data_IF_075638520708
#
_entry.id   IF_075638520708
#
_cell.length_a   1.000
_cell.length_b   1.000
_cell.length_c   1.000
_cell.angle_alpha   90.00
_cell.angle_beta   90.00
_cell.angle_gamma   90.00
#
_symmetry.space_group_name_H-M   'P 1'
#
loop_
_entity.id
_entity.type
_entity.pdbx_description
1 polymer ?
#
# COMPACT_ATOMS: atom_id res chain seq x y z
N UNK A 1 4.92 -2.69 -30.93
CA UNK A 1 5.82 -2.06 -30.37
C UNK A 1 6.69 -2.53 -28.91
N UNK A 2 5.49 -3.07 -28.16
CA UNK A 2 5.70 -3.28 -26.71
C UNK A 2 6.92 -4.47 -26.89
N UNK A 3 6.14 -5.89 -27.89
CA UNK A 3 6.90 -7.11 -28.06
C UNK A 3 8.20 -6.49 -28.30
N UNK A 4 8.43 -5.57 -29.15
CA UNK A 4 9.74 -5.40 -29.46
C UNK A 4 10.83 -4.88 -29.23
N UNK A 5 10.16 -3.77 -27.94
CA UNK A 5 11.04 -3.59 -27.09
C UNK A 5 11.52 -4.35 -25.88
N UNK A 6 10.39 -5.59 -25.35
CA UNK A 6 10.98 -6.40 -24.54
C UNK A 6 11.67 -7.35 -25.32
N UNK A 7 11.75 -7.66 -26.46
CA UNK A 7 12.70 -8.26 -27.30
C UNK A 7 14.54 -7.55 -27.28
N UNK A 8 14.52 -6.43 -27.49
CA UNK A 8 15.76 -5.57 -27.47
C UNK A 8 16.16 -5.90 -26.06
N UNK A 9 15.63 -5.83 -24.98
CA UNK A 9 16.20 -6.29 -23.61
C UNK A 9 16.14 -7.88 -23.31
N UNK A 10 15.87 -8.63 -24.06
CA UNK A 10 15.68 -9.86 -23.97
C UNK A 10 17.19 -10.58 -23.30
N UNK A 11 17.50 -11.65 -22.90
CA UNK A 11 18.66 -12.47 -22.41
C UNK A 11 19.19 -12.98 -23.65
N UNK A 12 18.35 -13.16 -25.05
CA UNK A 12 19.20 -13.96 -25.56
C UNK A 12 20.00 -12.62 -26.66
N UNK A 13 19.47 -11.39 -26.64
CA UNK A 13 19.78 -10.72 -27.60
C UNK A 13 20.77 -9.49 -26.55
N UNK A 14 20.30 -9.37 -25.37
CA UNK A 14 21.49 -8.41 -23.95
C UNK A 14 21.61 -9.34 -22.84
N UNK A 15 22.84 -8.98 -22.45
CA UNK A 15 22.86 -9.85 -21.14
C UNK A 15 24.01 -8.07 -20.33
N UNK A 16 23.61 -8.43 -19.07
CA UNK A 16 24.78 -7.37 -17.99
C UNK A 16 24.24 -6.27 -18.16
N UNK A 17 25.61 -5.41 -18.58
CA UNK A 17 25.57 -3.82 -17.92
C UNK A 17 24.90 -3.88 -19.83
N UNK A 18 25.31 -4.04 -20.80
CA UNK A 18 24.74 -3.51 -21.73
C UNK A 18 23.05 -3.57 -22.06
N UNK A 19 22.83 -4.90 -21.53
CA UNK A 19 21.27 -4.72 -21.17
C UNK A 19 20.32 -3.61 -20.02
N UNK A 20 21.19 -3.34 -18.97
CA UNK A 20 21.05 -2.49 -17.86
C UNK A 20 20.79 -1.02 -18.60
N UNK A 21 21.52 -0.23 -19.62
CA UNK A 21 21.66 0.51 -20.02
C UNK A 21 20.47 0.78 -21.19
N UNK A 22 20.51 -0.64 -21.89
CA UNK A 22 19.44 -0.20 -22.91
C UNK A 22 17.74 -0.53 -22.06
N UNK A 23 17.17 -1.03 -20.68
CA UNK A 23 16.38 -0.65 -20.39
C UNK A 23 16.23 0.53 -19.83
N UNK A 24 17.47 0.96 -19.21
CA UNK A 24 17.31 2.86 -18.82
C UNK A 24 16.50 3.76 -19.71
N UNK A 25 17.51 3.45 -20.86
CA UNK A 25 17.31 4.28 -22.01
C UNK A 25 15.87 4.43 -22.83
N UNK A 26 15.44 3.15 -22.70
CA UNK A 26 13.82 2.64 -22.94
C UNK A 26 12.92 3.20 -22.41
N UNK A 27 13.26 3.09 -20.74
CA UNK A 27 12.36 3.27 -19.58
C UNK A 27 12.50 5.03 -19.54
N UNK A 28 13.28 5.71 -19.93
CA UNK A 28 13.35 7.11 -19.82
C UNK A 28 12.46 7.60 -21.27
N UNK A 29 12.21 6.87 -22.23
CA UNK A 29 11.59 7.05 -23.71
C UNK A 29 9.63 6.85 -23.43
N UNK A 30 9.57 5.43 -22.76
CA UNK A 30 8.49 5.16 -22.78
C UNK A 30 7.86 5.71 -21.11
N UNK A 31 8.60 5.99 -20.66
CA UNK A 31 8.13 7.12 -19.63
C UNK A 31 6.57 7.93 -19.39
N UNK A 32 7.42 9.00 -20.38
CA UNK A 32 6.58 10.07 -20.49
C UNK A 32 5.30 9.46 -21.20
N UNK A 33 4.94 8.25 -21.89
CA UNK A 33 3.75 7.51 -22.22
C UNK A 33 3.05 6.80 -21.17
N UNK A 34 3.91 6.63 -20.00
CA UNK A 34 3.44 6.18 -18.55
C UNK A 34 3.37 4.69 -19.03
N UNK A 35 4.16 4.00 -19.82
CA UNK A 35 5.12 2.50 -19.51
C UNK A 35 6.26 2.35 -18.83
N UNK A 36 7.09 1.37 -18.62
CA UNK A 36 8.15 0.67 -17.92
C UNK A 36 8.42 -0.71 -18.29
N UNK A 37 9.56 -1.08 -18.56
CA UNK A 37 10.02 -2.29 -18.40
C UNK A 37 10.51 -2.40 -17.06
N UNK A 38 10.14 -3.78 -16.11
CA UNK A 38 10.00 -4.01 -15.02
C UNK A 38 10.77 -5.52 -15.08
N UNK A 39 11.43 -5.71 -14.13
CA UNK A 39 12.04 -7.40 -14.21
C UNK A 39 10.97 -8.48 -13.59
N UNK A 40 10.45 -9.09 -14.98
CA UNK A 40 9.53 -10.00 -14.55
C UNK A 40 9.91 -11.64 -14.27
N UNK A 41 10.94 -11.79 -14.69
CA UNK A 41 11.68 -13.13 -13.97
C UNK A 41 13.43 -13.63 -14.44
N UNK A 42 13.74 -14.36 -14.35
CA UNK A 42 15.04 -14.89 -14.35
C UNK A 42 15.12 -16.42 -15.46
N UNK A 43 16.10 -16.29 -15.93
CA UNK A 43 16.67 -17.04 -16.95
C UNK A 43 18.22 -17.62 -16.84
N UNK A 44 18.36 -18.76 -16.23
CA UNK A 44 19.76 -19.32 -16.39
C UNK A 44 20.57 -17.59 -15.24
N UNK A 45 20.32 -17.48 -14.60
CA UNK A 45 20.84 -15.90 -13.69
C UNK A 45 20.59 -14.98 -14.52
N UNK A 46 20.14 -14.42 -15.41
CA UNK A 46 19.85 -13.22 -16.77
C UNK A 46 18.51 -12.70 -16.32
N UNK A 47 17.94 -11.64 -16.12
CA UNK A 47 16.58 -10.96 -16.13
C UNK A 47 15.59 -10.40 -17.03
N UNK A 48 15.09 -11.00 -16.96
CA UNK A 48 14.07 -10.64 -17.86
C UNK A 48 13.04 -9.68 -17.86
N UNK A 49 12.90 -8.40 -18.99
CA UNK A 49 11.85 -7.74 -18.68
C UNK A 49 11.00 -7.99 -19.25
N UNK A 50 9.79 -6.96 -18.84
CA UNK A 50 8.52 -6.85 -19.42
C UNK A 50 7.74 -5.77 -19.16
N UNK A 51 7.28 -4.90 -20.58
CA UNK A 51 6.86 -3.47 -20.29
C UNK A 51 5.37 -4.07 -19.45
N UNK A 52 5.32 -2.79 -18.38
CA UNK A 52 3.95 -2.83 -17.84
C UNK A 52 3.72 -1.40 -18.44
N UNK A 53 2.15 -1.45 -18.16
CA UNK A 53 1.75 0.30 -18.16
C UNK A 53 1.98 0.55 -16.71
N UNK A 54 2.95 1.66 -16.68
CA UNK A 54 3.00 2.20 -15.45
C UNK A 54 1.43 2.52 -14.80
N UNK A 55 0.66 1.83 -13.84
CA UNK A 55 -0.79 2.59 -13.62
C UNK A 55 0.30 3.68 -13.37
N UNK A 56 0.18 5.05 -13.71
CA UNK A 56 -0.12 6.18 -12.73
C UNK A 56 -1.24 5.66 -11.48
N UNK A 57 -0.53 5.44 -10.50
CA UNK A 57 -1.40 5.05 -9.62
C UNK A 57 -2.57 6.16 -9.86
N UNK A 58 -3.33 5.93 -10.73
CA UNK A 58 -4.91 6.46 -10.37
C UNK A 58 -5.10 4.87 -9.00
N UNK A 59 -4.76 5.88 -7.74
CA UNK A 59 -5.32 5.07 -6.77
C UNK A 59 -6.37 6.29 -6.78
N UNK A 60 -7.34 5.64 -7.28
CA UNK A 60 -8.87 5.91 -6.67
C UNK A 60 -8.74 5.80 -4.64
N UNK A 61 -7.49 5.63 -4.45
CA UNK A 61 -7.92 5.75 -3.17
C UNK A 61 -7.63 7.06 -2.77
N UNK A 62 -9.02 7.48 -2.47
CA UNK A 62 -8.74 8.88 -2.28
C UNK A 62 -8.79 9.05 -0.45
N UNK A 63 -8.78 8.17 0.35
CA UNK A 63 -9.19 8.29 2.02
C UNK A 63 -8.42 6.70 2.27
N UNK A 64 -7.75 6.42 3.17
CA UNK A 64 -7.33 5.72 3.88
C UNK A 64 -8.18 5.21 5.13
N UNK A 65 -8.76 4.54 5.43
CA UNK A 65 -9.27 4.27 6.78
C UNK A 65 -8.76 3.57 7.51
N UNK A 66 -7.95 3.76 8.64
CA UNK A 66 -6.97 2.66 9.62
C UNK A 66 -7.23 3.02 11.06
N UNK A 67 -6.58 1.97 11.80
CA UNK A 67 -5.78 2.18 13.20
C UNK A 67 -7.22 2.52 14.27
N UNK A 68 -8.41 1.65 13.90
CA UNK A 68 -9.53 2.49 14.98
C UNK A 68 -9.57 1.85 16.37
N UNK A 69 -9.73 2.76 17.51
CA UNK A 69 -9.69 2.32 18.49
C UNK A 69 -11.18 2.05 19.35
N UNK A 70 -10.92 0.65 20.03
CA UNK A 70 -12.57 0.88 20.19
C UNK A 70 -13.40 0.23 19.04
N UNK A 71 -14.73 0.99 19.38
CA UNK A 71 -15.67 0.42 18.11
C UNK A 71 -15.30 0.65 16.45
N UNK A 72 -15.76 -0.43 15.95
CA UNK A 72 -15.60 -0.57 14.34
C UNK A 72 -16.19 0.37 13.80
N UNK A 73 -15.79 1.62 13.10
CA UNK A 73 -16.58 2.41 12.57
C UNK A 73 -17.43 1.88 11.34
N UNK A 74 -18.82 2.58 11.53
CA UNK A 74 -19.97 2.15 10.24
C UNK A 74 -19.04 3.17 8.71
N UNK A 75 -18.20 2.40 8.07
CA UNK A 75 -18.35 2.89 6.96
C UNK A 75 -19.32 2.78 5.53
N UNK A 76 -20.02 3.79 4.75
CA UNK A 76 -20.44 4.12 3.97
C UNK A 76 -19.65 4.28 2.65
N UNK A 77 -20.33 4.34 1.62
CA UNK A 77 -19.70 5.13 -0.18
C UNK A 77 -20.46 5.50 0.13
N UNK A 78 -19.62 7.25 0.13
CA UNK A 78 -20.42 8.36 -0.21
C UNK A 78 -20.87 8.07 -1.93
N UNK A 79 -20.13 8.25 -2.63
CA UNK A 79 -19.50 7.98 -4.06
C UNK A 79 -19.11 6.68 -4.53
N UNK A 80 -19.92 5.74 -5.19
CA UNK A 80 -19.35 4.52 -6.00
C UNK A 80 -19.06 4.58 -7.06
N UNK A 81 -19.22 6.28 -7.99
CA UNK A 81 -18.86 6.35 -9.40
C UNK A 81 -17.09 6.93 -8.62
N UNK A 82 -16.67 7.86 -7.71
CA UNK A 82 -15.86 8.25 -7.29
C UNK A 82 -14.95 7.23 -5.81
N UNK A 83 -15.35 6.06 -5.57
CA UNK A 83 -14.97 5.62 -4.63
C UNK A 83 -14.34 6.35 -3.35
N UNK A 84 -15.51 6.95 -3.00
CA UNK A 84 -15.59 7.83 -2.05
C UNK A 84 -16.26 7.15 -0.90
N UNK A 85 -15.04 7.25 0.29
CA UNK A 85 -15.95 6.80 1.84
C UNK A 85 -15.78 7.54 2.54
N UNK A 86 -17.13 7.35 3.62
CA UNK A 86 -17.43 8.58 4.80
C UNK A 86 -17.24 7.44 5.62
N UNK A 87 -16.84 7.85 6.98
CA UNK A 87 -17.39 7.44 8.30
C UNK A 87 -18.64 8.03 8.77
N UNK A 88 -19.27 7.15 8.96
CA UNK A 88 -20.64 7.35 9.71
C UNK A 88 -21.08 7.28 11.18
N UNK A 89 -21.27 8.00 12.13
CA UNK A 89 -21.18 8.06 13.27
C UNK A 89 -19.43 8.46 14.35
N UNK A 90 -19.20 8.06 14.89
CA UNK A 90 -18.23 8.66 15.27
C UNK A 90 -16.65 8.61 15.06
N UNK A 91 -16.21 10.16 14.12
CA UNK A 91 -14.98 9.70 13.19
C UNK A 91 -13.79 9.61 14.67
N UNK A 92 -13.60 9.82 15.53
CA UNK A 92 -12.36 9.97 16.48
C UNK A 92 -12.08 9.18 16.85
N UNK A 93 -12.52 7.77 16.56
CA UNK A 93 -12.21 6.71 16.59
C UNK A 93 -11.33 5.86 15.77
N UNK A 94 -11.10 6.06 14.27
CA UNK A 94 -10.29 6.04 13.18
C UNK A 94 -9.18 7.01 12.91
N UNK A 95 -8.40 6.85 12.04
CA UNK A 95 -7.48 7.69 11.39
C UNK A 95 -8.31 7.77 9.74
N UNK A 96 -8.38 8.65 9.28
CA UNK A 96 -8.63 9.44 7.96
C UNK A 96 -7.20 9.82 7.20
N UNK A 97 -6.36 8.94 6.58
CA UNK A 97 -5.44 9.79 6.03
C UNK A 97 -6.39 10.34 4.27
N UNK A 98 -6.15 10.92 4.01
CA UNK A 98 -7.02 11.38 3.15
C UNK A 98 -5.94 12.37 1.76
N UNK A 99 -4.47 12.04 1.97
CA UNK A 99 -3.60 12.54 0.96
C UNK A 99 -3.72 11.42 -0.18
N UNK A 100 -3.21 12.04 -1.38
CA UNK A 100 -3.23 11.03 -2.45
C UNK A 100 -1.79 10.41 -1.96
N UNK A 101 -1.24 9.07 -1.87
CA UNK A 101 0.02 8.39 -1.96
C UNK A 101 0.63 9.04 -3.21
N UNK A 102 1.69 9.24 -3.05
CA UNK A 102 2.97 9.89 -4.41
C UNK A 102 2.94 8.57 -4.97
N UNK A 103 4.03 8.70 -6.06
CA UNK A 103 4.81 8.03 -6.53
C UNK A 103 5.40 6.91 -5.65
N UNK A 104 6.04 6.93 -4.68
CA UNK A 104 7.08 6.74 -4.05
C UNK A 104 6.40 5.90 -2.77
N UNK A 105 4.56 5.76 -3.32
CA UNK A 105 3.78 4.60 -2.12
C UNK A 105 4.19 5.97 -0.93
N UNK A 106 3.67 5.22 0.66
CA UNK A 106 3.31 5.82 1.54
C UNK A 106 4.33 5.55 2.90
N UNK A 107 6.10 6.72 2.74
CA UNK A 107 6.35 6.94 3.63
C UNK A 107 6.33 7.04 5.09
N UNK A 108 6.77 6.77 5.78
CA UNK A 108 6.72 6.80 7.17
C UNK A 108 6.63 8.05 8.16
N UNK A 109 7.73 8.85 7.67
CA UNK A 109 8.02 10.44 7.50
C UNK A 109 7.31 11.37 6.80
N UNK A 110 6.62 10.74 6.01
CA UNK A 110 5.08 11.16 5.50
C UNK A 110 4.15 11.03 6.54
N UNK A 111 3.88 10.09 6.66
CA UNK A 111 2.84 10.07 7.56
C UNK A 111 2.76 10.63 8.82
N UNK A 112 3.83 10.73 9.34
CA UNK A 112 4.80 11.50 10.69
C UNK A 112 3.69 12.90 10.18
N UNK A 113 3.95 13.49 9.23
CA UNK A 113 4.17 14.83 8.82
C UNK A 113 2.61 15.32 8.51
N UNK A 114 1.97 14.62 8.15
CA UNK A 114 0.63 14.04 8.13
C UNK A 114 0.08 14.50 9.53
N UNK A 115 0.42 13.63 10.51
CA UNK A 115 -0.25 13.56 12.03
C UNK A 115 0.34 14.95 12.82
N UNK A 116 1.20 15.12 12.42
CA UNK A 116 1.89 16.39 12.68
C UNK A 116 1.32 17.52 12.68
N UNK A 117 0.85 17.49 11.43
CA UNK A 117 -0.22 18.62 10.85
C UNK A 117 -1.53 19.18 11.85
N UNK A 118 -2.20 17.95 12.05
CA UNK A 118 -3.37 18.08 12.91
C UNK A 118 -2.86 17.84 14.51
N UNK A 119 -1.87 17.88 14.86
CA UNK A 119 -1.66 17.26 16.64
C UNK A 119 -0.42 17.97 16.69
N UNK A 120 0.28 18.94 17.84
CA UNK A 120 1.05 19.47 18.66
C UNK A 120 1.54 18.35 19.57
N UNK A 121 2.29 18.16 19.46
CA UNK A 121 3.22 17.16 20.29
C UNK A 121 4.68 17.77 20.30
N UNK A 122 5.75 17.55 21.85
CA UNK A 122 7.36 17.52 21.50
C UNK A 122 7.90 16.57 20.90
N UNK A 123 7.38 15.00 20.62
CA UNK A 123 7.48 14.34 19.47
C UNK A 123 6.01 13.90 19.41
N UNK A 124 5.96 14.06 17.68
CA UNK A 124 4.83 13.68 16.79
C UNK A 124 4.89 11.94 16.35
N UNK A 125 6.54 11.89 16.26
CA UNK A 125 6.58 10.66 15.77
C UNK A 125 6.35 9.33 16.83
N UNK A 126 6.76 10.01 18.23
CA UNK A 126 6.78 8.79 18.98
C UNK A 126 5.13 8.92 19.17
N UNK A 127 4.16 9.88 19.26
CA UNK A 127 2.88 9.93 19.39
C UNK A 127 2.39 8.39 18.40
N UNK A 128 2.56 9.09 17.09
CA UNK A 128 1.91 8.58 16.22
C UNK A 128 2.00 6.93 16.26
N UNK A 129 3.32 6.60 16.77
CA UNK A 129 3.97 5.44 17.03
C UNK A 129 2.74 4.78 17.74
N UNK A 130 2.85 5.64 19.10
CA UNK A 130 1.67 5.25 20.24
C UNK A 130 0.48 4.84 19.59
N UNK A 131 -0.22 6.13 18.98
CA UNK A 131 -1.36 5.85 18.35
C UNK A 131 -1.62 4.90 17.69
N UNK A 132 -1.19 4.08 16.58
CA UNK A 132 -1.10 2.90 15.80
C UNK A 132 -0.71 1.98 16.80
N UNK A 133 0.05 1.58 17.72
CA UNK A 133 0.22 0.68 18.23
C UNK A 133 -1.08 0.60 19.08
N UNK A 134 -1.54 1.30 20.00
CA UNK A 134 -2.90 1.26 20.50
C UNK A 134 -4.09 0.97 19.78
N UNK A 135 -4.03 0.69 17.97
CA UNK A 135 -5.19 0.11 17.70
C UNK A 135 -5.04 -1.27 17.38
N UNK A 136 -3.56 -1.70 17.98
CA UNK A 136 -3.77 -3.16 17.11
C UNK A 136 -4.31 -4.66 18.60
N UNK A 137 -5.34 -5.35 17.86
CA UNK A 137 -5.95 -5.96 18.70
C UNK A 137 -4.89 -6.97 20.10
N UNK A 138 -3.85 -7.84 18.72
CA UNK A 138 -3.66 -9.07 19.51
C UNK A 138 -1.88 -8.73 19.84
N UNK A 139 -1.53 -9.48 20.74
CA UNK A 139 0.22 -9.49 20.97
C UNK A 139 0.70 -9.64 20.21
N UNK A 140 0.69 -10.85 18.92
CA UNK A 140 1.96 -10.94 18.18
C UNK A 140 1.78 -9.78 17.04
N UNK A 141 0.85 -9.09 16.98
CA UNK A 141 0.57 -7.79 15.87
C UNK A 141 1.62 -7.05 16.26
N UNK A 142 1.04 -6.40 17.92
CA UNK A 142 2.19 -5.30 18.40
C UNK A 142 3.40 -5.88 18.43
N UNK A 143 4.13 -7.42 18.68
CA UNK A 143 5.08 -7.75 18.47
C UNK A 143 5.98 -7.61 17.25
N UNK A 144 5.07 -7.58 15.75
CA UNK A 144 5.34 -7.18 15.17
C UNK A 144 5.42 -6.16 14.40
N UNK A 145 4.60 -4.97 14.19
CA UNK A 145 4.57 -3.73 14.48
C UNK A 145 5.69 -2.60 15.34
N UNK A 146 5.85 -3.37 16.60
CA UNK A 146 7.11 -2.97 17.08
C UNK A 146 8.63 -3.25 16.62
N UNK A 147 8.85 -4.61 15.94
CA UNK A 147 9.49 -5.06 15.82
C UNK A 147 10.13 -4.93 14.17
N UNK A 148 9.32 -4.24 13.63
CA UNK A 148 9.10 -3.59 12.58
C UNK A 148 10.14 -2.28 12.13
N UNK A 149 9.38 -1.19 13.39
CA UNK A 149 9.90 -0.22 13.29
C UNK A 149 11.17 0.21 14.23
N UNK A 150 11.51 -0.83 15.18
CA UNK A 150 12.63 -0.97 15.78
C UNK A 150 13.98 -1.41 14.44
N UNK A 151 13.34 -2.09 13.91
CA UNK A 151 14.78 -2.71 12.91
C UNK A 151 14.84 -1.23 11.70
N UNK A 152 14.11 -0.35 11.56
CA UNK A 152 13.91 0.70 10.64
C UNK A 152 13.96 2.19 11.75
N UNK A 153 14.36 2.04 12.63
CA UNK A 153 14.53 3.50 13.19
C UNK A 153 15.51 4.01 12.82
N UNK A 154 16.89 3.74 12.20
CA UNK A 154 17.71 4.34 11.92
C UNK A 154 17.42 4.57 10.82
N UNK A 155 16.85 4.32 9.79
CA UNK A 155 16.62 4.53 7.86
C UNK A 155 16.22 5.80 7.89
N UNK A 156 16.37 6.35 6.97
CA UNK A 156 16.31 8.12 6.78
C UNK A 156 14.65 7.52 5.71
N UNK A 157 15.13 6.63 5.27
CA UNK A 157 13.33 6.81 4.62
C UNK A 157 12.77 5.04 4.56
N UNK A 158 11.69 4.52 4.88
CA UNK A 158 11.03 3.46 4.62
C UNK A 158 9.49 3.57 4.71
N UNK A 159 8.94 2.44 3.98
CA UNK A 159 7.59 2.43 4.09
C UNK A 159 6.67 2.42 5.00
N UNK A 160 5.65 3.12 5.34
CA UNK A 160 4.83 2.70 6.74
C UNK A 160 4.14 1.37 6.82
N UNK A 161 4.40 1.28 7.74
CA UNK A 161 3.56 -0.25 8.31
C UNK A 161 2.23 0.28 9.16
N UNK A 162 0.91 0.27 7.71
CA UNK A 162 -0.04 0.68 8.53
C UNK A 162 -1.14 -0.16 9.30
N UNK A 163 -1.49 -0.13 10.32
CA UNK A 163 -2.46 -1.29 11.38
C UNK A 163 -3.42 -0.82 10.69
N UNK A 164 -4.26 -2.19 10.60
CA UNK A 164 -5.29 -2.35 11.09
C UNK A 164 -6.43 -1.59 9.67
N UNK A 165 -6.30 -1.81 8.33
CA UNK A 165 -6.25 -1.45 7.54
C UNK A 165 -8.20 -1.78 6.73
N UNK A 166 -9.09 -1.03 6.69
CA UNK A 166 -10.90 -1.35 6.33
C UNK A 166 -10.28 -0.82 4.69
N UNK A 167 -10.26 -2.35 4.25
CA UNK A 167 -10.94 -2.82 2.75
C UNK A 167 -12.25 -2.39 2.48
N UNK A 168 -12.53 -1.74 1.54
CA UNK A 168 -13.51 -1.40 0.91
C UNK A 168 -14.31 -1.50 0.09
N UNK A 169 -13.69 -2.84 -0.80
CA UNK A 169 -14.37 -3.49 -1.97
C UNK A 169 -13.91 -4.90 -2.08
N UNK A 170 -15.09 -5.95 -1.47
CA UNK A 170 -14.95 -7.18 -2.54
C UNK A 170 -15.76 -7.20 -3.38
N UNK A 171 -15.38 -7.46 -4.67
CA UNK A 171 -15.88 -7.81 -6.07
C UNK A 171 -16.34 -8.65 -5.98
N UNK A 172 -16.31 -9.72 -5.12
CA UNK A 172 -16.86 -11.21 -5.16
C UNK A 172 -17.95 -11.24 -4.00
N UNK A 173 -18.11 -10.89 -3.82
CA UNK A 173 -19.18 -10.65 -2.62
C UNK A 173 -20.82 -10.38 -3.38
N UNK A 174 -20.56 -9.79 -4.01
CA UNK A 174 -22.00 -9.55 -5.11
C UNK A 174 -22.50 -10.52 -5.72
N UNK A 175 -21.71 -11.25 -6.12
CA UNK A 175 -22.47 -12.56 -6.86
C UNK A 175 -22.46 -13.66 -6.27
N UNK A 176 -21.88 -13.87 -5.26
CA UNK A 176 -22.80 -15.49 -4.27
C UNK A 176 -23.45 -15.42 -3.87
N UNK A 177 -23.96 -14.21 -3.00
CA UNK A 177 -24.80 -14.53 -1.89
C UNK A 177 -26.26 -13.08 -1.97
N UNK A 178 -27.49 -13.90 -1.85
CA UNK A 178 -28.58 -13.47 -1.91
C UNK A 178 -28.88 -12.43 -1.00
N UNK A 179 -29.85 -11.18 -1.16
CA UNK A 179 -30.37 -9.78 -1.00
C UNK A 179 -29.79 -9.15 0.03
N UNK A 180 -29.69 -9.87 0.95
CA UNK A 180 -29.47 -9.78 2.52
C UNK A 180 -28.02 -10.18 3.46
N UNK A 181 -27.10 -10.05 2.43
CA UNK A 181 -25.82 -9.82 2.99
C UNK A 181 -25.48 -8.28 3.88
N UNK A 182 -25.19 -8.54 4.46
CA UNK A 182 -24.71 -7.26 5.81
C UNK A 182 -23.10 -7.52 5.27
N UNK A 183 -22.49 -6.93 4.65
CA UNK A 183 -21.26 -6.19 4.51
C UNK A 183 -20.18 -6.37 5.38
N UNK A 184 -19.69 -7.89 5.24
CA UNK A 184 -18.50 -7.47 6.51
C UNK A 184 -17.33 -7.40 5.98
N UNK A 185 -16.92 -5.99 6.66
CA UNK A 185 -15.94 -4.76 6.35
C UNK A 185 -14.80 -5.92 6.82
N UNK A 186 -14.06 -6.22 5.71
CA UNK A 186 -12.79 -6.88 6.03
C UNK A 186 -11.74 -5.62 6.13
N UNK A 187 -11.33 -6.08 7.14
CA UNK A 187 -10.01 -5.53 7.64
C UNK A 187 -8.68 -6.51 7.71
N UNK A 188 -7.94 -5.38 7.21
CA UNK A 188 -6.19 -6.06 7.08
C UNK A 188 -5.67 -5.86 8.51
N UNK A 189 -4.65 -6.83 8.50
CA UNK A 189 -3.80 -6.60 9.67
C UNK A 189 -2.88 -5.64 9.58
N UNK A 190 -2.31 -5.44 8.62
CA UNK A 190 -1.36 -4.41 8.26
C UNK A 190 -1.63 -4.42 7.05
N UNK A 191 -1.31 -2.93 6.12
CA UNK A 191 -0.88 -3.30 4.53
C UNK A 191 0.63 -1.81 4.39
N UNK A 192 1.00 -1.83 3.56
CA UNK A 192 2.09 -0.89 2.71
C UNK A 192 1.70 -0.11 1.82
N UNK A 193 2.20 0.74 1.35
CA UNK A 193 2.13 1.18 0.09
C UNK A 193 3.84 1.50 -0.60
N UNK A 194 3.70 0.89 -1.44
CA UNK A 194 5.40 0.50 -2.00
C UNK A 194 5.47 1.70 -3.22
N UNK A 195 6.62 1.94 -3.45
CA UNK A 195 6.64 2.58 -4.76
C UNK A 195 6.12 1.50 -6.41
N UNK A 196 5.28 2.70 -7.20
CA UNK A 196 4.99 2.14 -8.38
C UNK A 196 3.28 1.46 -8.10
N UNK A 197 2.43 1.87 -6.79
CA UNK A 197 1.53 1.50 -6.56
C UNK A 197 1.34 -0.02 -6.47
N UNK A 198 2.41 -0.69 -5.66
CA UNK A 198 2.76 -1.91 -5.25
C UNK A 198 2.16 -1.56 -3.77
N UNK A 199 1.50 -2.68 -3.70
CA UNK A 199 -0.12 -2.79 -2.35
C UNK A 199 0.90 -4.32 -1.64
N UNK A 200 0.80 -4.18 -0.11
CA UNK A 200 1.26 -5.40 0.12
C UNK A 200 0.74 -5.49 1.46
N UNK A 201 -0.19 -6.17 1.57
CA UNK A 201 -1.09 -6.96 2.44
C UNK A 201 -0.02 -8.01 3.39
N UNK A 202 -0.38 -7.79 4.77
CA UNK A 202 0.49 -8.52 6.01
C UNK A 202 -0.96 -8.92 6.80
N UNK A 203 -0.80 -10.41 7.11
CA UNK A 203 -1.94 -11.45 7.81
C UNK A 203 -0.96 -11.62 8.97
N UNK A 204 -1.44 -11.56 10.37
CA UNK A 204 -0.64 -12.25 11.45
C UNK A 204 -2.28 -13.31 12.08
N UNK A 205 -1.55 -14.78 11.07
CA UNK A 205 -1.95 -15.73 11.75
C UNK A 205 -2.27 -16.22 13.17
N UNK A 206 -3.00 -15.55 14.33
CA UNK A 206 -2.92 -16.40 15.25
C UNK A 206 -3.81 -17.53 15.79
N UNK A 207 -3.39 -18.33 17.12
CA UNK A 207 -4.19 -19.65 17.46
C UNK A 207 -5.22 -19.58 17.53
N UNK A 208 -6.33 -18.73 17.12
CA UNK A 208 -7.46 -18.83 17.01
C UNK A 208 -8.40 -19.08 15.27
N UNK A 209 -7.43 -19.40 14.48
CA UNK A 209 -7.84 -20.33 13.41
C UNK A 209 -7.42 -21.78 13.09
N UNK A 210 -7.32 -22.19 14.35
CA UNK A 210 -6.77 -23.90 14.01
C UNK A 210 -7.81 -24.47 15.29
#
# INVERSE_FOLDING_TARGET
IIKFLEKMVNPEVRTGEEQTQYVKGINEIIGADGFQLVVSGKISNELIYKIYKRQAAKSNMKNLIFAPLGKKPDIVIDDAIANDIKIVGDTDNCLLYDFEPNADGLLWNTLVKWWGSAHASENIQKDLFKRLLNSLDSQPEKDFFTQYYTIYQNANEYPALIPQVYLHYDPHARTWRGSNVVYTHQRMDFLMLLPNGIRVVIEIDGKQHY
#
